data_IF_441113798313
#
_entry.id   IF_441113798313
#
_cell.length_a   1.000
_cell.length_b   1.000
_cell.length_c   1.000
_cell.angle_alpha   90.00
_cell.angle_beta   90.00
_cell.angle_gamma   90.00
#
_symmetry.space_group_name_H-M   'P 1'
#
loop_
_entity.id
_entity.type
_entity.pdbx_description
1 polymer ?
#
# COMPACT_ATOMS: atom_id res chain seq x y z
N UNK A 1 17.98 5.46 -0.75
CA UNK A 1 18.11 6.23 -1.65
C UNK A 1 16.35 6.22 -1.92
N UNK A 2 15.55 7.30 -1.20
CA UNK A 2 13.76 7.11 -1.21
C UNK A 2 13.54 8.46 -2.21
N UNK A 3 14.14 8.76 -2.96
CA UNK A 3 13.87 9.88 -4.45
C UNK A 3 13.04 9.33 -5.57
N UNK A 4 13.43 8.21 -6.01
CA UNK A 4 13.85 7.25 -6.94
C UNK A 4 11.97 6.80 -7.03
N UNK A 5 11.70 6.80 -5.65
CA UNK A 5 10.16 5.67 -5.78
C UNK A 5 8.87 7.10 -5.58
N UNK A 6 9.47 8.09 -5.45
CA UNK A 6 8.74 9.72 -4.95
C UNK A 6 8.67 9.94 -6.36
N UNK A 7 9.45 10.19 -7.19
CA UNK A 7 9.19 10.71 -8.62
C UNK A 7 8.78 9.77 -9.17
N UNK A 8 8.29 8.34 -8.99
CA UNK A 8 7.72 7.62 -10.24
C UNK A 8 6.11 7.70 -9.57
N UNK A 9 5.94 7.33 -8.24
CA UNK A 9 4.66 8.34 -7.70
C UNK A 9 3.73 9.66 -8.22
N UNK A 10 4.79 10.34 -7.87
CA UNK A 10 4.62 12.06 -9.16
C UNK A 10 4.43 11.77 -10.51
N UNK A 11 4.87 11.25 -11.19
CA UNK A 11 5.19 11.16 -12.38
C UNK A 11 3.60 10.28 -13.19
N UNK A 12 3.50 9.20 -11.95
CA UNK A 12 2.03 8.23 -11.89
C UNK A 12 1.16 9.36 -12.32
N UNK A 13 0.97 10.51 -10.58
CA UNK A 13 0.10 11.31 -10.86
C UNK A 13 -0.26 12.19 -11.31
N UNK A 14 0.70 12.89 -12.11
CA UNK A 14 0.62 13.61 -12.95
C UNK A 14 0.20 13.25 -14.01
N UNK A 15 0.33 11.64 -14.85
CA UNK A 15 0.26 11.34 -15.69
C UNK A 15 -1.30 10.94 -15.36
N UNK A 16 -1.80 10.63 -14.72
CA UNK A 16 -3.45 10.11 -14.53
C UNK A 16 -3.89 11.81 -14.66
N UNK A 17 -3.50 12.86 -14.03
CA UNK A 17 -4.40 13.74 -13.84
C UNK A 17 -4.16 14.45 -15.15
N UNK A 18 -3.18 14.30 -16.29
CA UNK A 18 -3.00 14.72 -17.58
C UNK A 18 -4.14 13.72 -18.54
N UNK A 19 -4.09 12.15 -17.85
CA UNK A 19 -5.15 11.80 -19.05
C UNK A 19 -6.48 11.85 -19.06
N UNK A 20 -6.79 12.00 -17.85
CA UNK A 20 -8.44 12.51 -17.19
C UNK A 20 -8.72 14.00 -17.57
N UNK A 21 -7.76 14.93 -17.23
CA UNK A 21 -7.86 16.36 -18.35
C UNK A 21 -7.83 16.17 -20.18
N UNK A 22 -7.14 15.81 -20.55
CA UNK A 22 -7.54 15.29 -21.79
C UNK A 22 -8.81 14.47 -22.34
N UNK A 23 -8.99 13.82 -21.45
CA UNK A 23 -10.29 12.80 -21.51
C UNK A 23 -11.62 13.55 -21.44
N UNK A 24 -11.66 14.57 -20.55
CA UNK A 24 -12.39 15.92 -20.08
C UNK A 24 -12.63 16.62 -21.57
N UNK A 25 -11.10 16.63 -22.07
CA UNK A 25 -11.07 18.00 -23.11
C UNK A 25 -11.50 17.13 -24.15
N UNK A 26 -11.63 16.27 -24.56
CA UNK A 26 -12.06 15.44 -25.71
C UNK A 26 -13.70 15.51 -25.62
N UNK A 27 -14.34 14.59 -24.36
CA UNK A 27 -15.60 14.62 -24.16
C UNK A 27 -16.19 16.23 -24.82
N UNK A 28 -15.63 16.96 -23.61
CA UNK A 28 -16.05 18.79 -23.81
C UNK A 28 -16.03 19.11 -25.71
N UNK A 29 -15.18 18.55 -26.30
CA UNK A 29 -15.10 18.88 -27.67
C UNK A 29 -15.87 18.45 -28.50
N UNK A 30 -16.49 16.85 -28.30
CA UNK A 30 -16.92 15.74 -28.84
C UNK A 30 -18.63 16.36 -29.10
N UNK A 31 -18.77 17.19 -27.19
CA UNK A 31 -20.11 17.46 -27.23
C UNK A 31 -20.71 19.06 -27.59
N UNK A 32 -19.44 19.90 -27.92
CA UNK A 32 -19.67 21.04 -28.48
C UNK A 32 -19.61 21.63 -29.63
N UNK A 33 -18.72 20.34 -30.68
CA UNK A 33 -18.35 20.31 -31.62
C UNK A 33 -19.39 20.51 -32.62
N UNK A 34 -19.55 21.41 -33.92
CA UNK A 34 -20.23 22.04 -34.79
C UNK A 34 -20.70 20.88 -35.75
N UNK A 35 -20.04 19.65 -35.61
CA UNK A 35 -20.28 18.20 -36.52
C UNK A 35 -21.07 17.44 -35.70
N UNK A 36 -20.81 17.06 -34.10
CA UNK A 36 -21.51 15.94 -33.71
C UNK A 36 -22.27 16.74 -33.18
N UNK A 37 -22.78 17.82 -32.48
CA UNK A 37 -23.39 18.63 -31.61
C UNK A 37 -25.13 18.07 -31.82
N UNK A 38 -25.77 18.04 -33.39
CA UNK A 38 -26.67 17.89 -33.65
C UNK A 38 -27.18 16.29 -32.91
N UNK A 39 -26.42 15.67 -33.61
CA UNK A 39 -26.14 14.25 -32.90
C UNK A 39 -26.63 14.30 -31.32
N UNK A 40 -26.04 14.75 -30.78
CA UNK A 40 -25.79 15.18 -29.23
C UNK A 40 -26.69 15.53 -28.46
N UNK A 41 -27.58 16.16 -29.21
CA UNK A 41 -28.82 17.18 -28.57
C UNK A 41 -29.98 16.16 -28.71
N UNK A 42 -29.90 15.14 -29.94
CA UNK A 42 -30.90 13.94 -29.23
C UNK A 42 -31.21 13.65 -28.28
N UNK A 43 -30.08 13.67 -27.57
CA UNK A 43 -30.09 12.75 -26.07
C UNK A 43 -30.59 13.72 -25.12
N UNK A 44 -30.86 14.82 -25.75
CA UNK A 44 -31.67 15.96 -24.11
C UNK A 44 -32.75 15.33 -24.17
N UNK A 45 -32.54 15.14 -22.37
CA UNK A 45 -33.89 14.49 -21.53
C UNK A 45 -33.11 13.62 -20.83
N UNK A 46 -32.08 13.01 -21.02
CA UNK A 46 -31.06 12.18 -19.88
C UNK A 46 -31.32 13.65 -18.51
N UNK A 47 -31.79 12.70 -17.58
CA UNK A 47 -32.08 13.96 -16.36
C UNK A 47 -30.62 13.55 -15.53
N UNK A 48 -30.74 14.62 -14.66
CA UNK A 48 -29.65 14.08 -13.36
C UNK A 48 -29.58 13.10 -12.34
N UNK A 49 -30.80 12.62 -12.28
CA UNK A 49 -31.00 11.02 -11.47
C UNK A 49 -30.11 10.13 -12.17
N UNK A 50 -30.05 9.93 -13.42
CA UNK A 50 -29.48 8.84 -14.17
C UNK A 50 -27.71 9.24 -14.32
N UNK A 51 -27.23 10.51 -13.97
CA UNK A 51 -26.09 10.58 -13.68
C UNK A 51 -25.41 9.44 -12.06
N UNK A 52 -26.51 9.94 -11.28
CA UNK A 52 -26.20 9.29 -9.75
C UNK A 52 -25.42 7.82 -10.07
N UNK A 53 -26.02 7.05 -11.25
CA UNK A 53 -25.52 5.19 -10.49
C UNK A 53 -24.41 5.18 -10.73
N UNK A 54 -23.76 5.86 -12.48
CA UNK A 54 -22.03 5.63 -12.53
C UNK A 54 -20.87 6.22 -11.39
N UNK A 55 -21.76 7.40 -10.87
CA UNK A 55 -20.87 7.85 -9.60
C UNK A 55 -21.07 7.31 -8.40
N UNK A 56 -22.44 6.84 -8.06
CA UNK A 56 -22.56 5.78 -7.04
C UNK A 56 -21.33 4.38 -6.92
N UNK A 57 -21.46 3.84 -8.16
CA UNK A 57 -20.71 2.92 -8.57
C UNK A 57 -19.63 3.28 -8.51
N UNK A 58 -18.81 4.61 -8.85
CA UNK A 58 -17.41 4.92 -9.00
C UNK A 58 -17.05 4.94 -7.14
N UNK A 59 -17.43 5.79 -6.41
CA UNK A 59 -17.20 6.31 -5.25
C UNK A 59 -17.08 4.59 -3.76
N UNK A 60 -18.48 3.88 -4.45
CA UNK A 60 -18.51 2.60 -3.86
C UNK A 60 -17.30 2.04 -4.22
N UNK A 61 -16.81 1.60 -5.14
CA UNK A 61 -15.82 1.19 -5.68
C UNK A 61 -14.66 1.51 -5.54
N UNK A 62 -14.00 2.73 -5.09
CA UNK A 62 -13.00 3.72 -4.84
C UNK A 62 -12.68 3.60 -3.25
N UNK A 63 -14.02 4.09 -2.74
CA UNK A 63 -14.05 3.78 -0.93
C UNK A 63 -13.46 2.03 -0.57
N UNK A 64 -14.06 1.30 -0.86
CA UNK A 64 -13.88 -0.21 -0.56
C UNK A 64 -12.66 -0.83 -1.04
N UNK A 65 -11.67 0.19 -2.34
CA UNK A 65 -10.39 -0.20 -2.60
C UNK A 65 -9.57 0.55 -1.70
N UNK A 66 -9.49 1.66 -1.15
CA UNK A 66 -8.78 2.35 -0.60
C UNK A 66 -9.04 1.92 1.04
N UNK A 67 -10.20 1.62 1.51
CA UNK A 67 -10.22 0.29 2.71
C UNK A 67 -9.05 -0.69 2.85
N UNK A 68 -9.48 -1.47 1.61
CA UNK A 68 -8.81 -2.40 1.43
C UNK A 68 -7.11 -2.26 1.07
N UNK A 69 -6.75 -1.14 0.77
CA UNK A 69 -5.38 -0.66 0.89
C UNK A 69 -4.84 -0.20 2.45
N UNK A 70 -5.67 0.29 2.43
CA UNK A 70 -5.71 0.93 4.03
C UNK A 70 -5.32 -0.72 5.40
N UNK A 71 -6.05 -1.69 4.60
CA UNK A 71 -6.36 -2.39 5.67
C UNK A 71 -4.76 -3.12 5.58
N UNK A 72 -4.42 -3.38 4.60
CA UNK A 72 -3.15 -3.88 4.16
C UNK A 72 -1.79 -3.32 4.73
N UNK A 73 -1.94 -2.04 4.55
CA UNK A 73 -0.90 -1.05 5.46
C UNK A 73 -0.50 -1.23 6.71
N UNK A 74 -1.75 -1.45 7.24
CA UNK A 74 -2.02 -1.60 8.92
C UNK A 74 -1.33 -3.16 9.09
N UNK A 75 -1.69 -3.94 8.81
CA UNK A 75 -1.43 -5.13 8.89
C UNK A 75 0.40 -5.38 8.08
N UNK A 76 0.84 -4.68 7.69
CA UNK A 76 2.51 -4.62 7.65
C UNK A 76 2.81 -3.73 8.45
N UNK A 77 2.18 -2.76 9.02
CA UNK A 77 2.83 -1.68 9.86
C UNK A 77 2.63 -2.67 11.34
N UNK A 78 1.47 -3.45 11.23
CA UNK A 78 1.62 -3.86 12.63
C UNK A 78 2.63 -5.24 13.28
N UNK A 79 2.95 -5.90 11.69
CA UNK A 79 3.56 -6.53 11.47
C UNK A 79 4.98 -6.22 12.14
N UNK A 80 5.30 -5.16 11.44
CA UNK A 80 6.86 -4.53 12.00
C UNK A 80 6.96 -4.16 13.02
N UNK A 81 5.94 -3.75 14.39
CA UNK A 81 5.98 -3.90 15.43
C UNK A 81 5.75 -4.88 16.18
N UNK A 82 4.94 -6.00 15.85
CA UNK A 82 5.27 -7.08 16.57
C UNK A 82 6.32 -7.88 16.54
N UNK A 83 7.08 -7.86 15.31
CA UNK A 83 8.69 -8.78 14.70
C UNK A 83 9.77 -7.53 15.99
N UNK A 84 9.81 -6.59 16.11
CA UNK A 84 10.61 -5.68 16.55
C UNK A 84 10.22 -5.79 18.40
N UNK A 85 9.36 -5.84 18.45
CA UNK A 85 8.80 -6.36 19.87
C UNK A 85 9.49 -7.71 20.46
N UNK A 86 9.31 -8.60 19.90
CA UNK A 86 9.32 -9.94 19.58
C UNK A 86 11.22 -9.99 19.68
N UNK A 87 11.73 -9.73 18.90
CA UNK A 87 13.30 -8.82 19.27
C UNK A 87 13.51 -8.94 20.30
N UNK A 88 12.72 -7.64 20.62
CA UNK A 88 13.16 -7.37 21.85
C UNK A 88 13.35 -8.55 23.04
N UNK A 89 12.00 -9.17 22.92
CA UNK A 89 11.37 -9.80 24.21
C UNK A 89 12.88 -11.04 24.43
N UNK A 90 13.14 -11.60 22.88
CA UNK A 90 14.39 -12.51 22.96
C UNK A 90 15.69 -12.15 23.08
N UNK A 91 15.85 -11.00 22.92
CA UNK A 91 17.22 -10.46 23.73
C UNK A 91 16.98 -9.97 24.98
N UNK A 92 15.71 -9.67 25.55
CA UNK A 92 15.84 -9.66 26.93
C UNK A 92 15.75 -10.98 27.77
N UNK A 93 14.97 -12.03 27.45
CA UNK A 93 15.60 -13.55 27.59
C UNK A 93 16.49 -14.07 27.82
N UNK A 94 17.53 -13.75 26.75
CA UNK A 94 18.25 -14.16 26.66
C UNK A 94 19.58 -13.46 27.37
N UNK A 95 19.31 -12.64 28.13
CA UNK A 95 20.04 -11.79 29.05
C UNK A 95 19.72 -12.26 30.22
N UNK A 96 18.50 -12.50 30.54
CA UNK A 96 18.16 -12.73 32.43
C UNK A 96 18.27 -13.84 32.39
N UNK A 97 17.86 -15.06 31.90
CA UNK A 97 17.51 -16.46 32.38
C UNK A 97 18.83 -16.87 32.02
N UNK A 98 19.76 -17.31 33.29
CA UNK A 98 20.90 -17.33 33.73
C UNK A 98 21.66 -18.92 33.05
N UNK A 99 21.15 -19.88 32.06
CA UNK A 99 21.61 -20.93 31.65
C UNK A 99 21.51 -20.24 30.49
N UNK A 100 20.82 -19.26 29.38
CA UNK A 100 21.42 -18.62 28.31
C UNK A 100 22.30 -17.45 28.24
N UNK A 101 23.08 -17.15 29.45
CA UNK A 101 23.70 -16.07 29.72
C UNK A 101 25.46 -15.82 28.54
N UNK A 102 25.26 -17.66 28.67
CA UNK A 102 26.68 -17.69 27.44
C UNK A 102 26.48 -18.24 26.07
N UNK A 103 25.06 -18.08 25.90
CA UNK A 103 24.71 -18.42 24.54
C UNK A 103 24.78 -17.07 23.88
N UNK A 104 24.86 -17.44 22.26
CA UNK A 104 24.81 -16.64 21.65
C UNK A 104 23.60 -15.54 20.86
N UNK A 105 22.44 -15.75 21.41
CA UNK A 105 21.03 -15.54 20.98
C UNK A 105 20.94 -14.32 20.69
N UNK A 106 21.13 -13.35 22.00
CA UNK A 106 21.12 -11.89 21.92
C UNK A 106 21.65 -11.75 20.80
N UNK A 107 23.27 -12.03 20.37
CA UNK A 107 23.73 -11.22 19.75
C UNK A 107 23.42 -11.31 18.19
N UNK A 108 22.94 -13.04 17.81
CA UNK A 108 22.51 -13.27 16.43
C UNK A 108 21.07 -12.57 16.57
N UNK A 109 20.22 -12.02 17.69
CA UNK A 109 18.73 -11.48 17.04
C UNK A 109 19.21 -10.04 17.39
N UNK A 110 20.20 -9.29 17.14
CA UNK A 110 20.74 -8.02 17.61
C UNK A 110 21.71 -7.87 16.08
N UNK A 111 21.83 -8.97 15.48
CA UNK A 111 22.60 -9.00 14.44
C UNK A 111 21.56 -8.47 12.97
N UNK A 112 20.65 -10.03 13.29
CA UNK A 112 19.02 -9.71 12.69
C UNK A 112 18.53 -8.49 12.68
N UNK A 113 18.20 -7.67 13.88
CA UNK A 113 17.68 -6.69 13.74
C UNK A 113 18.04 -5.73 12.68
N UNK A 114 20.04 -5.79 13.25
CA UNK A 114 20.36 -4.66 12.20
C UNK A 114 20.64 -5.04 10.75
N UNK A 115 20.68 -6.19 10.26
CA UNK A 115 20.31 -6.21 8.95
C UNK A 115 19.20 -6.16 8.30
N UNK A 116 18.32 -5.98 9.30
CA UNK A 116 16.46 -5.42 8.81
C UNK A 116 17.13 -4.24 8.38
N UNK A 117 17.41 -2.90 8.98
CA UNK A 117 17.76 -1.98 8.57
C UNK A 117 18.78 -1.23 7.44
N UNK A 118 19.60 -2.41 7.94
CA UNK A 118 20.94 -2.00 6.59
C UNK A 118 20.54 -2.03 5.37
N UNK A 119 20.16 -3.26 5.26
CA UNK A 119 20.40 -4.31 3.68
C UNK A 119 18.80 -4.91 3.91
N UNK A 120 17.65 -4.94 4.46
CA UNK A 120 16.37 -5.35 3.76
C UNK A 120 15.45 -4.01 3.60
N UNK A 121 15.21 -3.59 4.11
CA UNK A 121 14.86 -2.10 3.92
C UNK A 121 15.34 -1.30 2.75
N UNK A 122 16.43 -1.28 2.14
CA UNK A 122 16.79 -0.59 1.21
C UNK A 122 16.64 -1.99 -0.50
N UNK A 123 16.27 -3.03 0.47
CA UNK A 123 15.97 -4.20 -1.10
C UNK A 123 14.41 -3.85 -0.93
N UNK A 124 14.07 -4.36 0.33
CA UNK A 124 12.03 -4.08 0.07
C UNK A 124 12.26 -2.76 -0.41
N UNK A 125 12.20 -1.97 -0.51
CA UNK A 125 12.14 -0.30 -1.04
C UNK A 125 12.53 -0.18 -2.97
N UNK A 126 13.07 -1.35 -3.33
CA UNK A 126 13.93 -0.94 -4.35
C UNK A 126 13.20 -2.39 -5.26
N UNK A 127 13.46 -3.39 -4.96
CA UNK A 127 13.23 -4.69 -5.57
C UNK A 127 11.52 -5.67 -5.15
N UNK A 128 11.44 -4.77 -4.23
CA UNK A 128 10.10 -5.76 -3.75
C UNK A 128 10.51 -7.00 -3.87
N UNK A 129 11.82 -7.49 -3.19
CA UNK A 129 12.18 -8.39 -2.51
C UNK A 129 13.04 -8.41 -1.43
N UNK A 130 13.26 -9.74 -0.75
CA UNK A 130 13.62 -9.96 0.45
C UNK A 130 15.44 -9.82 0.70
N UNK A 131 16.10 -9.21 1.55
CA UNK A 131 17.17 -9.45 1.67
C UNK A 131 17.83 -10.40 1.63
N UNK A 132 18.54 -11.54 0.44
CA UNK A 132 19.14 -12.92 0.88
C UNK A 132 20.29 -13.00 2.22
N UNK A 133 20.82 -11.57 2.09
CA UNK A 133 21.95 -11.38 3.81
C UNK A 133 20.85 -11.27 4.78
N UNK A 134 20.14 -10.76 5.28
CA UNK A 134 19.25 -10.63 5.72
C UNK A 134 18.18 -12.02 6.55
N UNK A 135 17.95 -12.55 5.13
CA UNK A 135 17.48 -14.03 5.54
C UNK A 135 18.53 -15.08 5.66
N UNK A 136 20.19 -14.86 5.64
CA UNK A 136 20.77 -15.40 6.20
C UNK A 136 20.97 -15.35 7.83
N UNK A 137 21.39 -13.80 8.19
CA UNK A 137 21.28 -13.06 10.14
C UNK A 137 19.54 -14.24 10.44
N UNK A 138 18.44 -14.09 9.51
CA UNK A 138 17.61 -14.55 10.30
C UNK A 138 17.81 -16.13 10.66
N UNK A 139 18.35 -17.12 9.68
CA UNK A 139 18.72 -18.44 9.67
C UNK A 139 20.11 -18.78 10.65
N UNK A 140 20.91 -17.71 10.84
CA UNK A 140 21.45 -18.03 12.09
C UNK A 140 21.08 -17.74 13.58
N UNK A 141 20.26 -16.47 13.46
CA UNK A 141 19.30 -16.07 14.89
C UNK A 141 18.16 -17.55 15.28
N UNK A 142 17.62 -18.18 14.36
CA UNK A 142 16.63 -19.25 14.13
C UNK A 142 17.71 -20.44 15.09
N UNK A 143 19.13 -20.58 14.33
CA UNK A 143 19.47 -21.29 14.69
C UNK A 143 20.01 -21.47 16.45
N UNK A 144 20.48 -20.62 16.76
CA UNK A 144 21.00 -20.31 18.23
C UNK A 144 19.30 -20.09 18.90
N UNK A 145 18.19 -19.54 18.53
CA UNK A 145 17.13 -19.90 19.19
C UNK A 145 16.75 -21.69 19.72
N UNK A 146 17.14 -22.11 18.26
CA UNK A 146 16.74 -23.87 18.94
C UNK A 146 17.20 -24.43 19.64
N UNK A 147 19.06 -23.88 20.00
CA UNK A 147 19.61 -24.28 21.06
C UNK A 147 19.54 -23.68 21.83
N UNK A 148 19.35 -23.08 22.23
CA UNK A 148 18.75 -21.51 23.33
C UNK A 148 17.73 -22.61 23.83
N UNK A 149 16.20 -22.94 23.71
CA UNK A 149 15.55 -23.56 23.85
C UNK A 149 15.80 -25.06 24.24
N UNK A 150 16.60 -25.74 23.62
CA UNK A 150 16.72 -27.29 23.56
C UNK A 150 17.87 -27.15 25.09
N UNK A 151 18.45 -25.96 25.57
CA UNK A 151 18.88 -25.83 26.99
C UNK A 151 18.35 -25.96 27.64
N UNK A 152 17.37 -25.16 27.73
CA UNK A 152 16.22 -25.03 28.77
C UNK A 152 15.36 -25.92 29.29
N UNK A 153 15.36 -27.16 28.48
CA UNK A 153 14.64 -28.59 29.11
C UNK A 153 13.03 -28.27 28.98
N UNK A 154 12.77 -27.85 27.98
CA UNK A 154 11.10 -27.31 28.03
C UNK A 154 10.61 -27.08 29.51
N UNK A 155 11.36 -26.33 30.27
CA UNK A 155 10.73 -25.12 31.15
C UNK A 155 9.76 -24.38 30.84
N UNK A 156 9.30 -23.50 31.68
CA UNK A 156 8.59 -22.63 31.59
C UNK A 156 9.26 -21.51 30.35
N UNK A 157 10.48 -21.25 30.88
CA UNK A 157 10.94 -20.26 30.35
C UNK A 157 11.22 -20.49 28.59
N UNK A 158 11.70 -21.46 28.75
CA UNK A 158 11.51 -22.42 26.98
C UNK A 158 10.65 -22.14 26.29
N UNK A 159 9.10 -22.36 27.02
CA UNK A 159 7.65 -22.05 26.47
C UNK A 159 7.30 -20.34 26.00
N UNK A 160 8.00 -19.61 27.14
CA UNK A 160 8.18 -18.04 26.40
C UNK A 160 9.20 -17.83 25.75
N UNK A 161 10.14 -18.16 25.60
CA UNK A 161 11.14 -18.48 24.45
C UNK A 161 10.64 -18.73 23.60
N UNK A 162 10.35 -19.70 23.01
CA UNK A 162 9.46 -20.03 22.00
C UNK A 162 8.58 -19.50 21.55
N UNK A 163 7.30 -18.60 22.18
CA UNK A 163 5.74 -18.24 22.03
C UNK A 163 6.90 -16.83 21.51
N UNK A 164 7.90 -15.75 21.44
CA UNK A 164 8.37 -15.11 21.93
C UNK A 164 9.12 -14.54 20.31
N UNK A 165 9.79 -16.36 19.68
CA UNK A 165 10.10 -16.67 18.69
C UNK A 165 8.99 -17.03 17.37
N UNK A 166 8.33 -17.65 17.82
CA UNK A 166 6.96 -17.47 16.82
C UNK A 166 6.31 -15.95 16.90
N UNK A 167 5.94 -15.23 17.56
CA UNK A 167 5.66 -14.19 17.29
C UNK A 167 6.71 -13.43 16.38
N UNK A 168 8.13 -13.52 16.12
CA UNK A 168 9.09 -12.87 15.25
C UNK A 168 8.79 -14.00 14.04
N UNK A 169 8.74 -14.72 14.23
CA UNK A 169 8.75 -15.63 12.37
C UNK A 169 7.14 -15.74 11.71
N UNK A 170 5.90 -14.99 12.43
CA UNK A 170 4.76 -14.80 11.98
C UNK A 170 4.63 -13.57 11.80
N UNK A 171 5.47 -12.89 12.35
CA UNK A 171 5.49 -11.17 12.03
C UNK A 171 6.67 -11.26 10.61
N UNK A 172 7.88 -11.44 10.32
CA UNK A 172 8.42 -11.50 9.51
C UNK A 172 7.53 -12.03 8.08
N UNK A 173 7.16 -12.92 8.46
CA UNK A 173 5.95 -13.61 7.36
C UNK A 173 5.19 -12.91 6.76
N UNK A 174 4.49 -12.24 7.91
CA UNK A 174 3.27 -11.09 7.36
C UNK A 174 4.29 -9.91 6.50
N UNK A 175 4.75 -9.28 7.70
CA UNK A 175 6.01 -8.39 7.03
C UNK A 175 5.89 -8.42 5.50
N UNK A 176 6.58 -9.61 4.97
CA UNK A 176 7.51 -10.07 3.59
C UNK A 176 6.28 -10.42 2.84
N UNK A 177 5.36 -11.21 3.58
CA UNK A 177 3.93 -11.16 2.37
C UNK A 177 3.54 -9.75 1.79
N UNK A 178 3.71 -9.17 2.48
CA UNK A 178 3.33 -7.41 2.19
C UNK A 178 3.99 -6.55 1.57
N UNK A 179 4.80 -6.89 0.77
CA UNK A 179 5.85 -6.25 -0.33
C UNK A 179 5.41 -5.44 -0.86
N UNK A 180 4.24 -6.19 -1.66
CA UNK A 180 3.61 -5.29 -2.97
C UNK A 180 2.15 -5.59 -2.23
N UNK A 181 1.08 -4.69 -2.98
CA UNK A 181 -0.34 -5.08 -2.89
C UNK A 181 -0.70 -5.39 -4.62
N UNK A 182 -1.12 -6.80 -4.27
CA UNK A 182 -1.22 -7.01 -5.85
C UNK A 182 -3.05 -6.90 -6.02
N UNK A 183 -2.73 -5.35 -6.09
CA UNK A 183 -4.45 -4.86 -6.86
C UNK A 183 -4.72 -5.65 -8.27
N UNK A 184 -5.80 -6.41 -8.33
CA UNK A 184 -5.99 -7.40 -9.09
C UNK A 184 -6.18 -6.27 -10.27
N UNK A 185 -5.92 -5.76 -11.79
CA UNK A 185 -5.71 -5.43 -12.50
C UNK A 185 -7.38 -4.75 -13.31
N UNK A 186 -8.16 -6.16 -12.97
CA UNK A 186 -9.83 -5.97 -13.56
C UNK A 186 -10.33 -4.82 -12.67
N UNK A 187 -10.11 -4.92 -11.31
CA UNK A 187 -10.30 -3.76 -10.33
C UNK A 187 -9.98 -2.65 -10.71
N UNK A 188 -8.68 -2.23 -10.81
CA UNK A 188 -7.97 -0.68 -11.37
C UNK A 188 -8.98 -0.22 -12.81
N UNK A 189 -8.90 -1.24 -13.80
CA UNK A 189 -9.89 -1.28 -15.00
C UNK A 189 -11.23 -0.91 -15.11
N UNK A 190 -11.75 -1.38 -14.07
CA UNK A 190 -13.22 -1.45 -13.20
C UNK A 190 -13.41 0.27 -12.86
N UNK A 191 -12.44 0.73 -11.83
CA UNK A 191 -12.32 2.21 -11.02
C UNK A 191 -12.17 3.28 -12.37
N UNK A 192 -11.52 3.23 -13.22
CA UNK A 192 -11.18 3.87 -14.58
C UNK A 192 -11.75 4.05 -15.17
N UNK A 193 -12.73 2.87 -15.89
CA UNK A 193 -13.91 3.03 -16.41
C UNK A 193 -15.07 3.78 -16.14
N UNK A 194 -15.08 3.53 -14.64
CA UNK A 194 -16.21 3.95 -13.84
C UNK A 194 -16.23 5.78 -13.94
N UNK A 195 -14.92 6.13 -13.84
CA UNK A 195 -14.77 7.40 -13.34
C UNK A 195 -14.92 8.10 -15.20
N UNK A 196 -14.71 7.64 -16.01
CA UNK A 196 -14.54 8.09 -17.46
C UNK A 196 -16.08 7.98 -17.62
N UNK A 197 -16.85 7.01 -17.23
CA UNK A 197 -18.70 7.32 -17.65
C UNK A 197 -18.88 8.29 -16.45
N UNK A 198 -18.39 8.31 -15.64
CA UNK A 198 -19.34 9.78 -14.61
C UNK A 198 -19.21 10.76 -15.95
N UNK A 199 -18.05 11.04 -16.29
CA UNK A 199 -17.35 12.25 -17.25
C UNK A 199 -18.18 12.16 -17.93
N UNK A 200 -18.54 11.04 -19.03
CA UNK A 200 -19.51 11.00 -20.10
C UNK A 200 -21.35 11.07 -19.37
N UNK A 201 -21.84 10.58 -18.21
CA UNK A 201 -22.92 10.47 -18.05
C UNK A 201 -22.91 12.58 -17.58
N UNK A 202 -22.09 13.20 -16.88
CA UNK A 202 -22.03 14.53 -16.79
C UNK A 202 -22.25 15.31 -17.98
N UNK A 203 -21.46 15.09 -19.17
CA UNK A 203 -21.72 15.94 -20.20
C UNK A 203 -23.10 15.48 -20.96
N UNK A 204 -23.98 14.24 -20.81
CA UNK A 204 -25.12 14.21 -21.73
C UNK A 204 -26.56 15.24 -20.54
N UNK A 205 -26.20 15.13 -19.23
CA UNK A 205 -27.31 15.69 -18.71
C UNK A 205 -26.83 17.70 -18.63
N UNK A 206 -25.70 18.11 -19.35
CA UNK A 206 -25.78 19.31 -19.22
C UNK A 206 -25.43 19.33 -21.45
N UNK A 207 -25.67 18.96 -21.88
CA UNK A 207 -25.65 18.85 -23.20
C UNK A 207 -26.42 19.93 -23.58
N UNK A 208 -27.27 20.47 -23.59
CA UNK A 208 -28.10 21.82 -23.88
C UNK A 208 -27.68 22.99 -23.35
N UNK A 209 -26.65 23.11 -22.52
CA UNK A 209 -26.10 24.06 -21.67
C UNK A 209 -24.61 24.21 -22.01
N UNK A 210 -23.78 24.67 -23.05
CA UNK A 210 -22.25 24.39 -23.33
C UNK A 210 -21.87 24.99 -22.07
N UNK A 211 -22.18 26.18 -21.03
CA UNK A 211 -21.12 27.31 -20.21
C UNK A 211 -21.71 26.16 -18.97
N UNK A 212 -22.85 25.08 -18.88
CA UNK A 212 -22.76 24.47 -17.58
C UNK A 212 -22.35 22.87 -18.41
N UNK A 213 -22.01 22.36 -19.21
CA UNK A 213 -21.67 21.31 -19.54
C UNK A 213 -19.65 21.41 -19.18
N UNK A 214 -19.05 22.51 -19.34
CA UNK A 214 -17.64 22.74 -19.09
C UNK A 214 -17.35 22.64 -17.46
N UNK A 215 -18.33 23.46 -17.01
CA UNK A 215 -18.00 23.40 -15.90
C UNK A 215 -18.89 22.15 -14.77
N UNK A 216 -19.41 21.39 -15.12
CA UNK A 216 -20.07 20.39 -14.55
C UNK A 216 -18.90 19.48 -14.67
N UNK A 217 -18.56 19.63 -16.21
CA UNK A 217 -16.82 18.10 -16.64
C UNK A 217 -15.74 18.54 -15.80
N UNK A 218 -15.36 19.83 -15.58
CA UNK A 218 -14.16 20.35 -14.65
C UNK A 218 -14.60 19.66 -13.41
N UNK A 219 -15.87 19.97 -12.72
CA UNK A 219 -15.68 19.60 -11.33
C UNK A 219 -15.69 18.15 -11.26
N UNK A 220 -16.43 17.44 -12.05
CA UNK A 220 -17.10 15.68 -12.27
C UNK A 220 -15.09 15.29 -12.46
N UNK A 221 -14.40 16.05 -13.21
CA UNK A 221 -13.03 15.70 -13.45
C UNK A 221 -12.14 15.66 -12.01
N UNK A 222 -12.20 16.92 -11.57
CA UNK A 222 -11.38 16.94 -9.59
C UNK A 222 -12.18 15.86 -8.93
N UNK A 223 -13.10 15.33 -9.04
CA UNK A 223 -14.36 14.46 -7.88
C UNK A 223 -13.56 13.18 -8.45
N UNK A 224 -13.56 12.58 -9.50
CA UNK A 224 -13.16 11.35 -9.95
C UNK A 224 -11.71 11.21 -9.55
N UNK A 225 -10.61 12.35 -9.68
CA UNK A 225 -9.24 12.56 -9.42
C UNK A 225 -8.64 12.15 -8.44
N UNK A 226 -9.76 13.13 -7.36
CA UNK A 226 -9.07 12.98 -5.71
C UNK A 226 -8.86 10.93 -5.06
N UNK A 227 -9.91 10.49 -5.47
CA UNK A 227 -9.66 9.18 -4.79
C UNK A 227 -8.80 8.60 -5.86
N UNK A 228 -8.91 8.45 -7.15
CA UNK A 228 -7.94 7.97 -8.09
C UNK A 228 -6.54 8.29 -7.44
N UNK A 229 -6.07 9.19 -7.10
CA UNK A 229 -4.51 9.94 -7.04
C UNK A 229 -4.11 9.44 -5.92
N UNK A 230 -5.37 9.61 -4.67
CA UNK A 230 -5.03 9.08 -3.46
C UNK A 230 -4.77 7.46 -3.92
N UNK A 231 -5.88 6.54 -4.13
CA UNK A 231 -5.23 5.14 -4.42
C UNK A 231 -4.03 5.03 -5.36
N UNK A 232 -3.46 5.89 -6.14
CA UNK A 232 -2.51 5.64 -6.84
C UNK A 232 -0.95 6.06 -6.33
N UNK A 233 -1.14 7.21 -4.96
CA UNK A 233 -0.09 7.20 -4.14
C UNK A 233 0.63 5.76 -3.06
N UNK A 234 -0.07 5.15 -3.24
CA UNK A 234 -0.40 3.61 -2.05
C UNK A 234 -0.40 2.40 -3.04
N UNK A 235 -0.67 1.91 -4.45
CA UNK A 235 -0.08 1.34 -5.15
C UNK A 235 1.30 0.68 -4.85
N UNK A 236 2.33 1.42 -4.47
CA UNK A 236 3.92 1.49 -4.03
C UNK A 236 3.84 0.54 -3.30
N UNK A 237 5.00 -0.18 -3.25
CA UNK A 237 5.28 -0.84 -1.34
C UNK A 237 4.88 -0.07 -0.59
N UNK A 238 4.35 -0.64 0.70
CA UNK A 238 4.39 0.43 1.60
C UNK A 238 5.47 0.29 2.65
N UNK A 239 6.39 -0.17 2.07
CA UNK A 239 7.94 -0.01 2.65
C UNK A 239 8.71 1.83 2.40
N UNK A 240 8.13 2.01 0.91
CA UNK A 240 8.60 3.16 0.38
C UNK A 240 7.72 4.21 -0.24
N UNK A 241 7.99 5.68 -0.74
CA UNK A 241 6.74 6.48 -1.34
C UNK A 241 6.38 7.21 -0.54
N UNK A 242 5.80 8.11 -0.74
CA UNK A 242 5.17 9.07 -0.14
C UNK A 242 4.36 9.33 1.39
N UNK A 243 3.42 8.04 1.44
CA UNK A 243 3.14 6.87 2.21
C UNK A 243 4.03 5.79 2.86
N UNK A 244 4.92 6.00 3.36
CA UNK A 244 5.67 4.55 3.81
C UNK A 244 5.70 4.49 5.33
N UNK A 245 5.64 2.99 5.68
CA UNK A 245 5.78 2.33 6.93
C UNK A 245 7.38 2.80 7.57
N UNK A 246 7.16 3.19 8.98
CA UNK A 246 8.54 3.58 9.35
C UNK A 246 8.92 2.61 9.66
N UNK A 247 10.43 2.44 9.80
CA UNK A 247 11.09 1.45 10.18
C UNK A 247 11.82 1.34 12.04
N UNK A 248 11.14 2.81 12.43
CA UNK A 248 11.45 2.73 13.79
C UNK A 248 11.37 2.32 14.88
N UNK A 249 10.78 1.15 15.00
CA UNK A 249 10.60 -0.16 15.53
C UNK A 249 11.93 -0.65 15.79
N UNK A 250 12.37 -0.82 14.72
CA UNK A 250 13.64 -1.88 15.01
C UNK A 250 15.26 -0.83 15.73
N UNK A 251 15.08 0.66 15.63
CA UNK A 251 15.94 1.04 15.98
C UNK A 251 16.12 1.56 17.37
N UNK A 252 15.36 0.64 18.26
CA UNK A 252 14.59 0.61 19.84
C UNK A 252 15.68 -0.51 19.95
N UNK A 253 16.07 -1.40 19.33
CA UNK A 253 16.61 -2.86 19.43
C UNK A 253 18.24 -2.31 19.63
N UNK A 254 18.82 -2.32 20.70
CA UNK A 254 20.58 -1.74 20.78
C UNK A 254 20.98 -3.61 20.90
#
# INVERSE_FOLDING_TARGET
MPFISTNNEIALILLIIFVFTIIAVIITRIFLSQKTRPLMLQYEGVVAPYFGLPAVLFSLSAALMATSIWENYNIAAKAIKAESQGLIEIISLASTIPELKNSNLANTTRTYAKSILDEEWQTLSSASNDSPKTIEKFIAMRSDFFKAANQLNNNAESKILIHAFQTVDNARGTRLAYVSFDVHPLRMTGILLLAILVQITVAFVHVAKPKALIVAISIATATVLIPICVIALTFSSPYHGIISISNEPYLQIR
#
